data_IF_955444968370
#
_entry.id   IF_955444968370
#
_cell.length_a   1.000
_cell.length_b   1.000
_cell.length_c   1.000
_cell.angle_alpha   90.00
_cell.angle_beta   90.00
_cell.angle_gamma   90.00
#
_symmetry.space_group_name_H-M   'P 1'
#
loop_
_entity.id
_entity.type
_entity.pdbx_description
1 polymer ?
#
# COMPACT_ATOMS: atom_id res chain seq x y z
N UNK A 1 27.84 0.35 -10.76
CA UNK A 1 27.20 -0.03 -9.43
C UNK A 1 25.92 -1.06 -9.57
N UNK A 2 25.85 -2.08 -8.88
CA UNK A 2 25.42 -3.32 -9.32
C UNK A 2 24.74 -3.42 -7.94
N UNK A 3 24.18 -2.40 -7.82
CA UNK A 3 22.20 -2.10 -6.47
C UNK A 3 21.19 -2.60 -6.72
N UNK A 4 20.36 -3.00 -6.11
CA UNK A 4 18.75 -3.51 -6.31
C UNK A 4 18.01 -2.12 -5.97
N UNK A 5 16.93 -2.27 -5.61
CA UNK A 5 15.92 -1.16 -4.76
C UNK A 5 16.36 0.27 -5.51
N UNK A 6 15.45 1.25 -4.59
CA UNK A 6 15.64 2.87 -5.11
C UNK A 6 14.27 3.31 -4.86
N UNK A 7 13.82 4.52 -5.10
CA UNK A 7 12.94 5.08 -4.67
C UNK A 7 11.70 5.29 -6.20
N UNK A 8 10.91 4.87 -5.72
CA UNK A 8 9.60 4.83 -7.05
C UNK A 8 8.40 5.83 -6.63
N UNK A 9 8.03 6.76 -7.61
CA UNK A 9 6.78 7.19 -7.53
C UNK A 9 5.84 7.63 -8.73
N UNK A 10 4.35 6.98 -8.08
CA UNK A 10 3.40 7.03 -9.21
C UNK A 10 2.49 6.63 -8.95
N UNK A 11 1.41 7.08 -9.92
CA UNK A 11 0.04 6.23 -9.32
C UNK A 11 -0.43 5.33 -9.53
N UNK A 12 0.86 4.36 -10.40
CA UNK A 12 0.75 3.13 -10.64
C UNK A 12 2.01 2.47 -10.66
N UNK A 13 2.36 1.32 -11.34
CA UNK A 13 3.37 0.25 -11.97
C UNK A 13 3.89 -0.21 -10.61
N UNK A 14 4.88 -1.49 -11.63
CA UNK A 14 5.38 -2.60 -11.25
C UNK A 14 6.83 -2.96 -11.27
N UNK A 15 7.09 -3.69 -10.24
CA UNK A 15 8.73 -4.65 -10.52
C UNK A 15 8.56 -5.90 -10.75
N UNK A 16 9.49 -6.21 -11.44
CA UNK A 16 9.16 -7.76 -11.89
C UNK A 16 10.79 -7.69 -11.40
N UNK A 17 11.32 -8.61 -10.06
CA UNK A 17 12.46 -8.94 -9.60
C UNK A 17 12.69 -10.76 -9.37
N UNK A 18 13.70 -10.68 -9.91
CA UNK A 18 15.01 -10.15 -10.48
C UNK A 18 15.18 -9.55 -11.69
N UNK A 19 15.39 -8.56 -12.49
CA UNK A 19 15.28 -8.04 -13.69
C UNK A 19 16.36 -8.62 -14.84
N UNK A 20 17.44 -9.57 -14.10
CA UNK A 20 18.27 -10.11 -14.65
C UNK A 20 18.76 -11.16 -13.87
N UNK A 21 18.69 -12.57 -14.52
CA UNK A 21 19.22 -13.78 -13.47
C UNK A 21 20.63 -14.19 -13.14
N UNK A 22 21.46 -13.09 -13.91
CA UNK A 22 22.89 -12.92 -13.49
C UNK A 22 23.66 -12.11 -12.95
N UNK A 23 22.75 -10.87 -12.44
CA UNK A 23 23.34 -10.04 -11.80
C UNK A 23 23.43 -9.60 -10.23
N UNK A 24 22.98 -10.19 -9.46
CA UNK A 24 23.02 -10.75 -8.05
C UNK A 24 24.39 -10.73 -7.38
N UNK A 25 25.31 -10.35 -6.61
CA UNK A 25 25.77 -10.77 -5.34
C UNK A 25 25.33 -11.65 -4.38
N UNK A 26 25.67 -12.26 -3.96
CA UNK A 26 25.05 -12.78 -2.44
C UNK A 26 24.82 -11.80 -1.51
N UNK A 27 23.76 -12.22 -0.39
CA UNK A 27 23.35 -11.83 0.69
C UNK A 27 22.96 -9.93 0.33
N UNK A 28 22.64 -9.74 -1.15
CA UNK A 28 21.75 -8.68 -1.43
C UNK A 28 20.71 -8.70 -1.09
N UNK A 29 20.66 -6.82 -0.27
CA UNK A 29 19.79 -6.17 0.53
C UNK A 29 18.82 -5.38 -0.40
N UNK A 30 17.92 -5.54 -0.86
CA UNK A 30 16.89 -4.51 -1.56
C UNK A 30 16.24 -3.97 -1.06
N UNK A 31 16.12 -2.66 -0.78
CA UNK A 31 14.79 -1.91 -0.42
C UNK A 31 14.33 -0.84 -1.30
N UNK A 32 13.12 -1.05 -1.74
CA UNK A 32 12.30 -0.13 -2.72
C UNK A 32 11.30 0.80 -1.61
N UNK A 33 11.46 1.91 -1.78
CA UNK A 33 10.05 3.02 -1.31
C UNK A 33 9.57 3.34 -2.34
N UNK A 34 8.07 2.92 -2.26
CA UNK A 34 6.49 3.33 -3.25
C UNK A 34 6.14 4.48 -2.86
N UNK A 35 6.03 5.50 -3.34
CA UNK A 35 5.23 6.75 -3.11
C UNK A 35 4.20 6.71 -4.38
N UNK A 36 2.83 6.93 -3.53
CA UNK A 36 1.61 7.08 -4.54
C UNK A 36 1.82 9.42 -4.23
N UNK A 37 0.03 9.29 -4.43
CA UNK A 37 -0.40 10.48 -4.47
C UNK A 37 -0.61 10.59 -2.87
N UNK A 38 -0.15 11.90 -2.60
CA UNK A 38 -0.39 12.71 -1.25
C UNK A 38 -2.27 12.29 -0.40
N UNK A 39 -2.65 11.76 0.52
CA UNK A 39 -3.66 11.83 0.76
C UNK A 39 -4.31 10.38 0.51
N UNK A 40 -3.40 9.34 -0.75
CA UNK A 40 -4.48 8.39 -0.97
C UNK A 40 -3.80 7.13 -0.04
N UNK A 41 -4.78 6.10 -0.80
CA UNK A 41 -3.77 5.30 -0.40
C UNK A 41 -3.21 3.91 -1.36
N UNK A 42 -2.39 3.11 -1.04
CA UNK A 42 -1.40 2.76 -1.60
C UNK A 42 -1.86 0.91 -1.62
N UNK A 43 -2.83 0.44 -2.83
CA UNK A 43 -2.54 -1.31 -3.29
C UNK A 43 -2.15 -1.59 -3.70
N UNK A 44 -1.39 -2.81 -3.24
CA UNK A 44 0.04 -3.79 -3.39
C UNK A 44 -0.28 -4.99 -3.57
N UNK A 45 0.00 -5.74 -4.57
CA UNK A 45 -0.17 -7.07 -5.01
C UNK A 45 1.47 -7.67 -5.34
N UNK A 46 1.36 -8.90 -4.80
CA UNK A 46 2.42 -9.28 -5.18
C UNK A 46 2.17 -10.85 -5.61
N UNK A 47 2.89 -11.64 -6.92
CA UNK A 47 2.26 -12.18 -7.47
C UNK A 47 3.83 -13.40 -7.95
N UNK A 48 3.85 -14.69 -8.35
CA UNK A 48 5.22 -15.06 -8.57
C UNK A 48 5.99 -15.30 -8.11
N UNK A 49 5.49 -15.18 -6.35
CA UNK A 49 6.54 -15.08 -5.62
C UNK A 49 7.05 -16.26 -5.27
N UNK A 50 8.47 -16.84 -5.69
CA UNK A 50 8.86 -18.04 -5.80
C UNK A 50 10.60 -17.26 -4.84
N UNK A 51 10.95 -18.20 -4.21
CA UNK A 51 12.28 -18.33 -3.74
C UNK A 51 12.95 -19.48 -2.76
N UNK A 52 14.17 -19.49 -3.17
CA UNK A 52 14.36 -20.65 -2.01
C UNK A 52 15.77 -20.15 -0.98
N UNK A 53 15.28 -20.15 0.08
CA UNK A 53 15.73 -19.74 1.11
C UNK A 53 15.26 -17.75 1.20
N UNK A 54 15.07 -17.41 0.65
CA UNK A 54 14.71 -15.73 0.64
C UNK A 54 13.71 -15.53 1.53
N UNK A 55 13.54 -13.94 1.47
CA UNK A 55 12.57 -13.76 2.07
C UNK A 55 12.17 -12.35 1.51
N UNK A 56 11.40 -11.70 1.45
CA UNK A 56 10.32 -10.33 1.00
C UNK A 56 9.44 -10.21 2.19
N UNK A 57 9.38 -8.77 2.23
CA UNK A 57 8.13 -8.20 3.17
C UNK A 57 7.93 -7.05 2.40
N UNK A 58 6.65 -6.36 3.14
CA UNK A 58 5.98 -5.05 2.70
C UNK A 58 6.31 -4.40 4.62
N UNK A 59 6.20 -3.40 4.58
CA UNK A 59 5.95 -2.31 5.75
C UNK A 59 5.66 -1.27 5.20
N UNK A 60 4.64 -0.87 6.13
CA UNK A 60 3.91 0.72 6.73
C UNK A 60 4.72 2.00 6.59
N UNK A 61 4.47 2.99 5.47
CA UNK A 61 5.09 3.96 5.50
C UNK A 61 6.52 4.11 4.78
N UNK A 62 7.28 5.09 5.11
CA UNK A 62 8.57 5.52 4.67
C UNK A 62 10.03 5.17 5.29
N UNK A 63 9.79 3.95 6.26
CA UNK A 63 10.92 3.63 6.99
C UNK A 63 11.10 2.34 6.69
N UNK A 64 12.52 2.17 7.06
CA UNK A 64 12.45 0.19 6.79
C UNK A 64 12.46 0.06 8.35
N UNK A 65 12.79 0.64 9.10
CA UNK A 65 12.85 0.19 10.58
C UNK A 65 11.76 0.70 11.49
N UNK A 66 10.73 1.70 10.91
CA UNK A 66 9.52 1.98 11.79
C UNK A 66 8.35 2.10 11.02
N UNK A 67 7.74 1.17 11.24
CA UNK A 67 6.28 0.73 10.43
C UNK A 67 5.85 -0.57 10.85
N UNK A 68 4.18 -0.90 10.45
CA UNK A 68 4.03 -2.18 11.00
C UNK A 68 4.77 -2.82 9.55
N UNK A 69 4.79 -3.95 10.16
CA UNK A 69 4.77 -5.69 8.89
C UNK A 69 3.86 -5.93 8.48
N UNK A 70 3.50 -5.38 7.36
CA UNK A 70 2.29 -5.76 6.64
C UNK A 70 1.69 -7.06 6.31
N UNK A 71 2.96 -7.39 5.90
CA UNK A 71 3.19 -9.12 5.14
C UNK A 71 4.68 -9.45 4.98
N UNK A 72 5.17 -10.53 4.55
CA UNK A 72 6.04 -11.15 4.52
C UNK A 72 5.72 -12.49 3.79
N UNK A 73 6.54 -12.59 3.25
CA UNK A 73 6.90 -14.29 2.28
C UNK A 73 8.44 -14.97 2.96
N UNK A 74 8.60 -15.91 3.28
CA UNK A 74 9.77 -16.66 3.34
C UNK A 74 9.80 -17.83 2.14
N UNK A 75 10.55 -17.54 0.68
CA UNK A 75 10.60 -18.41 0.02
C UNK A 75 9.35 -18.77 -0.85
N UNK A 76 8.71 -19.46 -1.52
CA UNK A 76 7.29 -19.60 -2.48
C UNK A 76 6.23 -19.35 -1.16
N UNK A 77 5.14 -18.38 -2.59
CA UNK A 77 4.00 -17.80 -1.41
C UNK A 77 3.15 -17.63 -2.60
N UNK A 78 1.53 -18.11 -2.47
CA UNK A 78 0.62 -17.52 -3.37
C UNK A 78 0.49 -16.31 -3.18
N UNK A 79 -0.44 -16.06 -4.58
CA UNK A 79 -0.68 -13.91 -4.48
C UNK A 79 -1.16 -13.33 -3.37
N UNK A 80 -0.39 -12.08 -3.21
CA UNK A 80 -1.34 -11.35 -1.89
C UNK A 80 -1.14 -9.94 -2.42
N UNK A 81 -2.64 -9.85 -1.66
CA UNK A 81 -3.43 -8.43 -2.09
C UNK A 81 -3.27 -7.40 -0.71
N UNK A 82 -3.44 -6.10 -0.60
CA UNK A 82 -3.55 -5.77 0.58
C UNK A 82 -3.59 -3.99 -0.01
N UNK A 83 -4.36 -3.20 0.52
CA UNK A 83 -4.38 -1.95 0.79
C UNK A 83 -3.59 -1.25 2.12
N UNK A 84 -2.88 -0.43 1.89
CA UNK A 84 -1.92 0.37 2.81
C UNK A 84 -2.81 1.73 3.31
N UNK A 85 -2.83 1.96 4.72
CA UNK A 85 -3.65 3.42 5.12
C UNK A 85 -2.71 4.58 5.00
N UNK A 86 -1.36 4.09 4.62
CA UNK A 86 -0.88 5.23 3.68
C UNK A 86 -0.23 5.58 2.62
N UNK A 87 0.26 6.79 1.91
CA UNK A 87 0.92 7.10 0.32
C UNK A 87 2.10 6.48 0.50
N UNK A 88 2.46 5.74 1.35
CA UNK A 88 4.14 4.86 0.84
C UNK A 88 4.16 3.75 1.52
N UNK A 89 4.88 2.86 0.74
CA UNK A 89 5.52 1.62 1.22
C UNK A 89 6.88 1.48 1.56
N UNK A 90 7.47 0.35 2.41
CA UNK A 90 8.59 -0.03 1.71
C UNK A 90 8.39 -1.73 1.70
N UNK A 91 8.85 -1.79 0.49
CA UNK A 91 9.27 -3.25 0.41
C UNK A 91 10.82 -3.91 0.20
N UNK A 92 11.04 -4.68 1.19
CA UNK A 92 12.38 -5.23 1.38
C UNK A 92 12.56 -6.92 0.77
N UNK A 93 13.75 -7.07 0.00
CA UNK A 93 13.77 -8.07 -0.22
C UNK A 93 15.27 -8.79 0.10
N UNK A 94 15.87 -9.68 1.12
CA UNK A 94 16.87 -10.04 1.82
C UNK A 94 17.09 -11.65 1.11
N UNK A 95 18.38 -11.56 1.04
CA UNK A 95 18.90 -13.17 0.54
C UNK A 95 19.85 -14.25 1.90
N UNK A 96 19.63 -14.79 2.44
CA UNK A 96 20.12 -15.61 3.24
C UNK A 96 21.33 -16.29 2.75
N UNK A 97 20.95 -17.33 1.48
CA UNK A 97 22.22 -18.04 0.79
C UNK A 97 22.58 -17.60 -0.42
N UNK A 98 23.04 -17.97 -1.01
CA UNK A 98 23.47 -17.63 -2.97
C UNK A 98 22.99 -18.51 -4.32
N UNK A 99 21.41 -18.77 -3.29
CA UNK A 99 20.77 -19.30 -4.37
C UNK A 99 19.61 -18.44 -4.87
N UNK A 100 19.74 -18.43 -6.04
CA UNK A 100 19.04 -17.36 -7.00
C UNK A 100 18.13 -17.85 -8.10
N UNK A 101 17.36 -19.01 -7.14
CA UNK A 101 16.12 -19.41 -8.12
C UNK A 101 15.33 -18.99 -7.92
N UNK A 102 13.87 -17.94 -8.47
CA UNK A 102 13.66 -17.38 -8.31
C UNK A 102 12.35 -16.37 -8.28
N UNK A 103 11.76 -15.33 -8.33
CA UNK A 103 11.74 -13.77 -8.58
C UNK A 103 10.19 -13.68 -7.70
N UNK A 104 9.72 -12.27 -7.57
CA UNK A 104 8.51 -11.39 -7.41
C UNK A 104 8.37 -10.67 -8.29
N UNK A 105 6.64 -10.74 -8.69
CA UNK A 105 6.23 -9.92 -9.31
C UNK A 105 5.42 -8.85 -8.54
N UNK A 106 5.61 -7.39 -8.18
CA UNK A 106 5.00 -6.78 -7.61
C UNK A 106 4.32 -5.89 -8.59
N UNK A 107 2.55 -5.35 -8.04
CA UNK A 107 2.02 -4.62 -9.00
C UNK A 107 1.14 -3.66 -7.68
N UNK A 108 1.73 -2.34 -7.69
CA UNK A 108 0.74 -1.53 -6.92
C UNK A 108 0.53 -0.53 -7.79
N UNK A 109 -0.72 0.23 -7.48
CA UNK A 109 -1.33 1.10 -7.66
C UNK A 109 -2.44 2.11 -6.82
N UNK A 110 -2.80 3.24 -6.54
CA UNK A 110 -3.50 4.22 -5.64
C UNK A 110 -4.74 3.32 -5.70
N UNK A 111 -5.01 3.15 -4.56
CA UNK A 111 -6.55 2.47 -4.36
C UNK A 111 -7.13 3.64 -4.56
N UNK A 112 -8.67 3.25 -4.87
CA UNK A 112 -9.70 3.67 -5.11
C UNK A 112 -10.67 3.77 -3.57
N UNK A 113 -10.35 2.77 -2.75
CA UNK A 113 -10.38 3.06 -1.30
C UNK A 113 -9.66 4.33 -1.35
N UNK A 114 -10.82 5.14 0.21
CA UNK A 114 -10.68 6.42 1.00
C UNK A 114 -11.63 6.44 2.25
N UNK A 115 -10.91 7.42 2.95
CA UNK A 115 -11.65 7.24 4.45
C UNK A 115 -10.86 7.67 5.38
N UNK A 116 -11.15 8.10 6.64
CA UNK A 116 -10.67 8.47 7.56
C UNK A 116 -11.14 7.71 8.76
N UNK A 117 -10.46 7.41 9.98
CA UNK A 117 -11.01 7.34 11.29
C UNK A 117 -10.89 8.72 12.22
N UNK A 118 -12.17 8.72 12.44
CA UNK A 118 -12.54 10.02 13.59
C UNK A 118 -12.88 9.85 15.01
N UNK A 119 -12.06 10.20 16.03
CA UNK A 119 -12.32 9.93 17.69
C UNK A 119 -12.35 11.64 18.25
N UNK A 120 -12.39 12.56 17.29
CA UNK A 120 -12.90 13.48 17.58
C UNK A 120 -14.04 14.17 17.09
N UNK A 121 -14.90 15.41 17.41
CA UNK A 121 -15.57 16.14 16.80
C UNK A 121 -14.76 17.12 15.59
N UNK A 122 -15.15 16.63 14.51
CA UNK A 122 -15.12 17.16 13.07
C UNK A 122 -15.48 17.31 11.91
N UNK A 123 -15.43 18.23 10.77
CA UNK A 123 -15.99 17.92 9.68
C UNK A 123 -15.58 16.64 8.75
N UNK A 124 -16.41 16.24 7.90
CA UNK A 124 -16.13 14.64 7.82
C UNK A 124 -15.75 15.12 5.87
N UNK A 125 -15.37 15.27 4.98
CA UNK A 125 -15.23 15.63 3.64
C UNK A 125 -14.70 14.77 2.94
N UNK A 126 -14.84 14.85 1.46
CA UNK A 126 -13.70 14.24 0.73
C UNK A 126 -12.91 14.89 0.39
N UNK A 127 -11.76 13.09 0.38
CA UNK A 127 -9.86 14.51 1.00
C UNK A 127 -10.13 15.29 -0.83
N UNK A 128 -10.25 15.36 -1.61
CA UNK A 128 -10.29 16.01 -2.80
C UNK A 128 -11.43 17.26 -2.96
N UNK A 129 -11.34 18.32 -3.57
CA UNK A 129 -11.83 19.52 -3.19
C UNK A 129 -13.08 19.79 -4.65
N UNK A 130 -12.57 18.85 -5.85
CA UNK A 130 -12.69 18.82 -6.65
C UNK A 130 -13.52 17.91 -7.15
N UNK A 131 -13.06 16.66 -7.42
CA UNK A 131 -13.69 15.59 -7.95
C UNK A 131 -13.21 14.43 -7.08
N UNK A 132 -13.98 13.07 -7.33
CA UNK A 132 -13.61 11.97 -6.64
C UNK A 132 -13.47 11.03 -8.37
N UNK A 133 -12.70 10.00 -7.80
CA UNK A 133 -12.30 9.13 -9.46
C UNK A 133 -13.51 8.65 -9.71
N UNK A 134 -13.99 7.51 -10.68
CA UNK A 134 -14.98 6.83 -10.69
C UNK A 134 -14.50 5.62 -10.12
N UNK A 135 -15.74 5.19 -9.76
CA UNK A 135 -15.67 3.90 -8.60
C UNK A 135 -14.64 4.19 -7.16
N UNK A 136 -14.69 5.49 -6.59
CA UNK A 136 -14.31 5.87 -5.40
C UNK A 136 -15.09 5.16 -3.89
N UNK A 137 -14.65 4.40 -3.45
CA UNK A 137 -15.27 3.89 -2.29
C UNK A 137 -14.30 4.20 -1.23
N UNK A 138 -15.19 4.88 -0.35
CA UNK A 138 -14.50 5.64 0.74
C UNK A 138 -15.22 5.01 2.34
N UNK A 139 -14.64 4.37 3.13
CA UNK A 139 -14.86 4.37 4.27
C UNK A 139 -14.74 5.14 5.43
N UNK A 140 -15.38 6.17 6.00
CA UNK A 140 -15.23 6.79 6.98
C UNK A 140 -15.61 6.07 8.25
N UNK A 141 -14.92 6.21 9.60
CA UNK A 141 -15.39 5.52 10.67
C UNK A 141 -15.14 6.32 11.96
N UNK A 142 -16.32 6.53 12.75
CA UNK A 142 -16.67 7.30 13.48
C UNK A 142 -16.58 6.42 14.87
N UNK A 143 -16.08 6.57 15.76
CA UNK A 143 -16.03 6.83 17.26
C UNK A 143 -15.69 7.43 18.00
N UNK A 144 -16.30 7.32 19.07
CA UNK A 144 -16.82 8.31 20.62
C UNK A 144 -16.93 7.10 21.67
N UNK A 145 -16.25 7.92 23.01
CA UNK A 145 -16.16 7.53 24.06
C UNK A 145 -17.52 6.46 24.40
N UNK A 146 -17.58 5.92 25.72
CA UNK A 146 -18.49 4.96 25.75
C UNK A 146 -19.53 6.07 26.56
N UNK A 147 -20.55 5.43 26.61
CA UNK A 147 -22.22 6.41 26.95
C UNK A 147 -22.08 8.17 26.20
N UNK A 148 -21.56 8.61 25.09
CA UNK A 148 -21.67 9.09 24.09
C UNK A 148 -23.13 8.82 23.01
N UNK A 149 -23.31 9.94 21.96
CA UNK A 149 -23.88 9.57 21.03
C UNK A 149 -23.46 10.21 19.56
N UNK A 150 -23.39 10.11 18.94
CA UNK A 150 -22.94 10.39 17.68
C UNK A 150 -23.78 11.22 16.52
N UNK A 151 -23.68 12.22 16.76
CA UNK A 151 -25.14 13.21 16.00
C UNK A 151 -24.03 13.49 14.73
N UNK A 152 -24.59 13.43 13.53
CA UNK A 152 -24.48 13.48 12.07
C UNK A 152 -25.19 14.57 11.22
N UNK A 153 -24.83 15.77 10.81
CA UNK A 153 -25.34 16.73 10.20
C UNK A 153 -24.61 16.86 8.94
N UNK A 154 -25.33 16.68 7.30
CA UNK A 154 -25.42 16.51 6.43
C UNK A 154 -24.98 18.09 5.30
N UNK A 155 -23.68 18.92 6.09
CA UNK A 155 -23.92 20.68 5.83
C UNK A 155 -23.83 21.14 4.31
N UNK A 156 -23.41 20.05 3.35
CA UNK A 156 -23.25 19.85 1.84
C UNK A 156 -23.34 18.76 0.92
N UNK A 157 -24.06 18.08 0.08
CA UNK A 157 -24.18 17.04 -0.81
C UNK A 157 -24.23 17.49 -2.05
N UNK A 158 -23.28 16.94 -2.44
CA UNK A 158 -23.54 16.64 -4.33
C UNK A 158 -22.82 15.60 -4.83
N UNK A 159 -23.84 15.07 -5.21
CA UNK A 159 -23.42 13.32 -6.09
C UNK A 159 -23.57 13.62 -7.38
N UNK A 160 -22.97 13.10 -8.29
CA UNK A 160 -23.62 12.91 -9.47
C UNK A 160 -24.80 11.65 -9.67
N UNK A 161 -25.43 11.30 -10.38
CA UNK A 161 -26.71 10.73 -10.91
C UNK A 161 -26.07 8.62 -10.60
N UNK A 162 -26.66 7.73 -9.91
CA UNK A 162 -26.07 6.54 -9.74
C UNK A 162 -24.80 6.28 -8.48
N UNK A 163 -24.67 7.73 -8.03
CA UNK A 163 -23.55 7.45 -7.01
C UNK A 163 -24.37 7.48 -5.96
N UNK A 164 -23.93 7.20 -4.91
CA UNK A 164 -24.26 6.80 -3.10
C UNK A 164 -23.71 7.32 -2.24
N UNK A 165 -24.47 7.95 -1.10
CA UNK A 165 -23.87 8.00 0.25
C UNK A 165 -24.55 7.25 1.29
N UNK A 166 -23.74 6.23 1.98
CA UNK A 166 -24.67 5.34 3.11
C UNK A 166 -23.60 5.61 4.01
N UNK A 167 -24.68 5.64 5.58
CA UNK A 167 -24.93 6.57 6.74
C UNK A 167 -24.86 5.33 7.69
#
# INVERSE_FOLDING_TARGET
DNGCGGKISGLSGHIDFPVKKEQFSNYSHCVWTITTTPNALIETEFSDVGFQYNEVMVREGNSSTKGERLWYSYGYSSSYKKTDNQNQIIIIYSTRRTSFDGGFVLNWEKSNECGYTYTWDSYIKYPNQYYYPENAHCIWRISSPLNTVIKLELLKFDLALGDHLII
#
